data_IF_355736123082
#
_entry.id   IF_355736123082
#
_cell.length_a   1.000
_cell.length_b   1.000
_cell.length_c   1.000
_cell.angle_alpha   90.00
_cell.angle_beta   90.00
_cell.angle_gamma   90.00
#
_symmetry.space_group_name_H-M   'P 1'
#
loop_
_entity.id
_entity.type
_entity.pdbx_description
1 polymer ?
#
# COMPACT_ATOMS: atom_id res chain seq x y z
N UNK A 1 1.76 -22.18 -3.67
CA UNK A 1 3.36 -21.22 -4.36
C UNK A 1 2.99 -19.64 -3.73
N UNK A 2 4.71 -20.02 -3.07
CA UNK A 2 5.38 -18.71 -2.28
C UNK A 2 6.85 -18.43 -2.70
N UNK A 3 6.84 -18.42 -4.37
CA UNK A 3 8.08 -17.65 -4.81
C UNK A 3 7.85 -16.26 -5.33
N UNK A 4 8.79 -15.36 -5.53
CA UNK A 4 8.71 -14.11 -5.93
C UNK A 4 7.58 -14.05 -7.63
N UNK A 5 7.22 -12.81 -7.47
CA UNK A 5 6.37 -12.79 -9.00
C UNK A 5 6.78 -12.87 -9.96
N UNK A 6 8.23 -12.57 -10.35
CA UNK A 6 8.96 -12.66 -11.33
C UNK A 6 9.38 -14.18 -12.03
N UNK A 7 9.39 -15.22 -10.57
CA UNK A 7 9.27 -16.56 -10.88
C UNK A 7 8.12 -17.60 -11.22
N UNK A 8 7.23 -16.63 -10.83
CA UNK A 8 5.57 -17.81 -10.76
C UNK A 8 5.61 -18.07 -12.14
N UNK A 9 5.72 -17.28 -13.32
CA UNK A 9 5.50 -17.76 -14.54
C UNK A 9 6.23 -19.24 -14.96
N UNK A 10 7.20 -19.11 -14.83
CA UNK A 10 8.37 -19.87 -15.00
C UNK A 10 7.68 -21.46 -13.99
N UNK A 11 7.51 -21.25 -12.76
CA UNK A 11 7.15 -22.51 -11.38
C UNK A 11 6.25 -22.86 -12.27
N UNK A 12 5.29 -22.29 -12.66
CA UNK A 12 3.73 -22.88 -12.86
C UNK A 12 3.82 -23.32 -14.25
N UNK A 13 4.81 -23.06 -15.16
CA UNK A 13 4.93 -23.78 -16.36
C UNK A 13 5.63 -25.07 -16.24
N UNK A 14 6.61 -25.21 -15.53
CA UNK A 14 7.36 -26.11 -14.87
C UNK A 14 6.54 -27.15 -14.50
N UNK A 15 5.47 -26.83 -13.61
CA UNK A 15 4.82 -27.89 -12.84
C UNK A 15 3.78 -28.22 -13.65
N UNK A 16 2.85 -27.78 -14.50
CA UNK A 16 2.36 -28.05 -15.97
C UNK A 16 2.90 -29.10 -17.06
N UNK A 17 4.57 -28.73 -16.82
CA UNK A 17 5.19 -29.88 -18.00
C UNK A 17 5.41 -30.82 -17.15
N UNK A 18 5.56 -31.00 -15.98
CA UNK A 18 5.98 -32.15 -15.03
C UNK A 18 4.82 -33.21 -14.61
N UNK A 19 3.74 -32.73 -15.09
CA UNK A 19 2.19 -33.29 -15.08
C UNK A 19 2.00 -34.47 -13.55
N UNK A 20 2.91 -33.96 -12.53
CA UNK A 20 2.78 -34.22 -11.16
C UNK A 20 1.12 -33.89 -10.20
N UNK A 21 0.48 -33.12 -10.97
CA UNK A 21 -0.34 -32.48 -9.89
C UNK A 21 -1.71 -33.50 -10.39
N UNK A 22 -2.33 -34.00 -9.88
CA UNK A 22 -3.36 -34.78 -9.46
C UNK A 22 -4.71 -33.98 -10.22
N UNK A 23 -5.68 -34.77 -10.91
CA UNK A 23 -7.09 -33.64 -11.01
C UNK A 23 -7.94 -33.68 -9.51
N UNK A 24 -8.47 -32.52 -9.82
CA UNK A 24 -8.88 -31.80 -8.33
C UNK A 24 -7.74 -31.15 -7.39
N UNK A 25 -6.56 -31.37 -7.48
CA UNK A 25 -5.95 -30.63 -6.81
C UNK A 25 -6.09 -29.18 -6.66
N UNK A 26 -5.99 -28.83 -5.44
CA UNK A 26 -5.87 -27.06 -5.12
C UNK A 26 -4.42 -26.45 -5.50
N UNK A 27 -4.47 -25.87 -6.40
CA UNK A 27 -3.40 -24.83 -6.35
C UNK A 27 -3.78 -22.92 -6.22
N UNK A 28 -2.83 -22.87 -5.74
CA UNK A 28 -3.26 -21.41 -4.93
C UNK A 28 -1.62 -20.79 -4.10
N UNK A 29 -1.54 -19.43 -5.21
CA UNK A 29 -0.25 -18.77 -4.76
C UNK A 29 -0.56 -17.92 -4.09
N UNK A 30 0.54 -16.79 -3.17
CA UNK A 30 0.28 -15.73 -2.44
C UNK A 30 0.64 -14.71 -2.63
N UNK A 31 1.14 -14.26 -4.25
CA UNK A 31 1.29 -13.02 -4.57
C UNK A 31 -0.02 -11.43 -4.43
N UNK A 32 0.66 -10.85 -4.09
CA UNK A 32 -0.63 -9.57 -3.67
C UNK A 32 -1.07 -8.92 -5.36
N UNK A 33 -0.57 -9.08 -6.15
CA UNK A 33 -0.74 -8.41 -7.64
C UNK A 33 -1.13 -9.26 -8.72
N UNK A 34 -0.53 -10.76 -8.86
CA UNK A 34 -0.64 -11.27 -9.98
C UNK A 34 -2.12 -12.16 -9.30
N UNK A 35 -3.15 -12.68 -10.21
CA UNK A 35 -3.79 -12.82 -10.38
C UNK A 35 -4.39 -14.50 -10.17
N UNK A 36 -5.17 -15.01 -10.17
CA UNK A 36 -5.44 -16.49 -10.43
C UNK A 36 -5.27 -17.11 -11.89
N UNK A 37 -5.59 -16.04 -12.78
CA UNK A 37 -5.09 -16.53 -14.07
C UNK A 37 -3.94 -17.05 -14.76
N UNK A 38 -2.86 -16.48 -13.68
CA UNK A 38 -1.68 -17.03 -14.49
C UNK A 38 -1.40 -18.55 -13.88
N UNK A 39 -2.51 -19.01 -13.18
CA UNK A 39 -2.36 -20.61 -13.02
C UNK A 39 -3.05 -21.44 -13.68
N UNK A 40 -4.18 -20.87 -15.02
CA UNK A 40 -4.65 -21.04 -15.91
C UNK A 40 -3.93 -22.97 -16.55
N UNK A 41 -2.94 -22.69 -16.85
CA UNK A 41 -1.91 -24.13 -17.71
C UNK A 41 -2.37 -24.88 -16.44
N UNK A 42 -2.40 -24.89 -15.64
CA UNK A 42 -2.88 -25.72 -14.65
C UNK A 42 -4.57 -26.13 -14.29
N UNK A 43 -4.96 -25.59 -14.23
CA UNK A 43 -6.49 -25.35 -14.26
C UNK A 43 -7.09 -25.96 -15.59
N UNK A 44 -6.20 -25.85 -16.65
CA UNK A 44 -6.39 -26.95 -17.62
C UNK A 44 -6.17 -28.30 -17.60
N UNK A 45 -5.38 -28.88 -16.49
CA UNK A 45 -5.19 -29.80 -16.16
C UNK A 45 -6.03 -30.88 -15.09
N UNK A 46 -7.31 -30.14 -14.84
CA UNK A 46 -8.51 -30.41 -14.08
C UNK A 46 -7.92 -29.35 -12.94
N UNK A 47 -6.94 -29.29 -12.21
CA UNK A 47 -6.82 -28.31 -11.07
C UNK A 47 -7.81 -27.20 -10.29
N UNK A 48 -8.40 -27.05 -9.24
CA UNK A 48 -8.89 -25.76 -9.03
C UNK A 48 -7.48 -24.92 -8.59
N UNK A 49 -8.16 -23.31 -8.95
CA UNK A 49 -6.59 -22.45 -9.17
C UNK A 49 -7.43 -21.02 -8.06
N UNK A 50 -6.58 -20.93 -7.53
CA UNK A 50 -6.89 -19.16 -6.79
C UNK A 50 -5.69 -18.65 -6.30
N UNK A 51 -5.84 -17.33 -5.79
CA UNK A 51 -4.90 -16.46 -5.13
C UNK A 51 -4.83 -15.99 -4.06
N UNK A 52 -4.64 -16.22 -2.75
CA UNK A 52 -4.30 -16.04 -1.77
C UNK A 52 -3.71 -14.95 -0.84
N UNK A 53 -3.75 -13.76 -0.44
CA UNK A 53 -2.71 -13.07 -0.25
C UNK A 53 -3.01 -12.22 1.15
N UNK A 54 -2.16 -12.60 2.37
CA UNK A 54 -2.51 -11.90 3.33
C UNK A 54 -1.79 -11.02 3.68
N UNK A 55 -2.12 -10.49 3.98
CA UNK A 55 -2.51 -8.27 3.94
C UNK A 55 -1.35 -8.20 5.21
N UNK A 56 -0.30 -8.72 5.32
CA UNK A 56 0.66 -8.44 6.35
C UNK A 56 1.88 -7.66 5.97
N UNK A 57 2.83 -6.89 6.48
CA UNK A 57 4.06 -6.96 6.10
C UNK A 57 5.07 -7.92 7.20
N UNK A 58 5.08 -8.98 6.53
CA UNK A 58 5.91 -10.02 7.29
C UNK A 58 7.60 -9.74 7.47
N UNK A 59 7.11 -9.84 8.96
CA UNK A 59 9.17 -9.63 8.86
C UNK A 59 10.11 -10.83 9.19
N UNK A 60 11.11 -11.47 8.78
CA UNK A 60 12.01 -12.47 8.40
C UNK A 60 12.22 -12.99 9.93
N UNK A 61 11.33 -13.35 10.80
CA UNK A 61 11.61 -14.18 11.82
C UNK A 61 10.64 -14.47 12.81
N UNK A 62 8.86 -14.23 11.99
CA UNK A 62 8.34 -14.57 12.48
C UNK A 62 6.93 -15.22 12.25
N UNK A 63 7.08 -16.71 12.29
CA UNK A 63 6.33 -17.95 12.34
C UNK A 63 5.59 -18.13 13.75
N UNK A 64 4.73 -17.55 13.83
CA UNK A 64 4.27 -17.19 14.86
C UNK A 64 2.47 -18.25 14.50
N UNK A 65 2.39 -19.05 15.14
CA UNK A 65 0.71 -20.09 15.01
C UNK A 65 -0.55 -18.65 14.70
N UNK A 66 0.48 -17.55 15.79
CA UNK A 66 -1.02 -16.24 15.60
C UNK A 66 -0.94 -15.54 14.28
N UNK A 67 0.15 -15.92 13.79
CA UNK A 67 0.38 -14.78 12.26
C UNK A 67 -1.02 -14.49 11.71
N UNK A 68 -1.81 -15.35 11.10
CA UNK A 68 -2.77 -15.02 10.77
C UNK A 68 -4.24 -14.61 12.00
N UNK A 69 -4.15 -14.54 13.01
CA UNK A 69 -5.43 -13.93 14.08
C UNK A 69 -5.51 -12.03 13.53
N UNK A 70 -6.75 -12.02 13.40
CA UNK A 70 -7.24 -10.78 13.27
C UNK A 70 -6.87 -9.91 11.48
N UNK A 71 -6.43 -11.18 10.50
CA UNK A 71 -5.54 -10.41 9.54
C UNK A 71 -6.09 -11.11 8.38
N UNK A 72 -6.36 -9.56 7.71
CA UNK A 72 -7.20 -9.81 6.24
C UNK A 72 -6.48 -10.27 5.34
N UNK A 73 -6.99 -11.39 4.44
CA UNK A 73 -6.39 -12.08 3.22
C UNK A 73 -7.54 -11.66 2.40
N UNK A 74 -7.10 -11.42 1.48
CA UNK A 74 -7.91 -11.38 0.10
C UNK A 74 -7.65 -12.10 -1.06
N UNK A 75 -8.68 -12.86 -1.39
CA UNK A 75 -8.80 -14.23 -2.23
C UNK A 75 -9.02 -13.61 -3.39
N UNK A 76 -8.92 -14.34 -4.59
CA UNK A 76 -10.06 -14.65 -5.85
C UNK A 76 -9.39 -16.07 -6.64
N UNK A 77 -10.61 -16.83 -7.11
CA UNK A 77 -10.32 -17.87 -8.19
C UNK A 77 -11.72 -18.52 -7.95
N UNK A 78 -11.29 -20.10 -8.47
CA UNK A 78 -12.73 -21.15 -8.27
C UNK A 78 -13.14 -20.90 -6.79
N UNK A 79 -14.87 -21.05 -7.04
CA UNK A 79 -15.25 -21.23 -6.34
C UNK A 79 -14.90 -21.93 -4.91
N UNK A 80 -14.95 -23.44 -5.03
CA UNK A 80 -14.12 -24.33 -4.50
C UNK A 80 -12.72 -24.49 -4.12
N UNK A 81 -11.99 -23.45 -4.31
CA UNK A 81 -10.59 -23.57 -3.08
C UNK A 81 -10.99 -22.52 -2.80
N UNK A 82 -11.77 -21.46 -3.24
CA UNK A 82 -11.99 -20.23 -1.94
C UNK A 82 -12.85 -20.64 -0.85
N UNK A 83 -13.98 -21.42 -1.04
CA UNK A 83 -14.62 -22.15 -0.07
C UNK A 83 -13.88 -22.77 1.10
N UNK A 84 -12.76 -23.38 0.40
CA UNK A 84 -12.06 -24.06 0.93
C UNK A 84 -11.02 -23.05 2.37
N UNK A 85 -10.76 -22.18 1.45
CA UNK A 85 -9.17 -21.44 2.03
C UNK A 85 -9.85 -20.53 3.02
N UNK A 86 -11.69 -20.25 2.82
CA UNK A 86 -12.20 -19.36 3.45
C UNK A 86 -12.17 -20.15 4.88
N UNK A 87 -12.69 -21.00 5.12
CA UNK A 87 -13.38 -22.15 5.80
C UNK A 87 -11.93 -22.60 6.47
N UNK A 88 -10.55 -22.59 5.98
CA UNK A 88 -9.29 -23.33 6.64
C UNK A 88 -8.50 -21.96 7.43
N UNK A 89 -8.50 -20.52 6.60
CA UNK A 89 -8.07 -19.48 6.90
C UNK A 89 -8.68 -18.77 8.53
N UNK A 90 -10.51 -19.24 8.24
CA UNK A 90 -11.14 -18.93 9.29
C UNK A 90 -10.99 -19.17 10.63
N UNK A 91 -10.39 -20.51 10.73
CA UNK A 91 -10.11 -21.18 11.97
C UNK A 91 -9.22 -20.68 11.85
N UNK A 92 -8.24 -20.38 11.72
CA UNK A 92 -6.41 -19.84 11.63
C UNK A 92 -6.81 -17.98 12.49
N UNK A 93 -8.08 -17.72 12.42
CA UNK A 93 -8.56 -16.29 13.05
C UNK A 93 -8.04 -15.05 11.84
N UNK A 94 -8.61 -15.52 11.00
CA UNK A 94 -7.95 -14.46 9.44
C UNK A 94 -9.72 -14.24 8.84
N UNK A 95 -9.64 -13.13 8.28
CA UNK A 95 -10.34 -12.13 7.71
C UNK A 95 -10.89 -12.53 6.26
N UNK A 96 -11.37 -13.28 5.06
CA UNK A 96 -11.19 -13.23 4.25
C UNK A 96 -12.32 -12.17 3.11
N UNK A 97 -11.53 -11.53 2.59
CA UNK A 97 -12.45 -10.67 1.54
C UNK A 97 -11.66 -11.57 -0.06
N UNK A 98 -13.17 -11.55 -0.69
CA UNK A 98 -13.27 -11.63 -1.88
C UNK A 98 -13.63 -10.59 -3.10
N UNK A 99 -12.22 -10.99 -3.83
CA UNK A 99 -12.33 -9.51 -5.05
C UNK A 99 -12.40 -10.33 -6.55
N UNK A 100 -12.73 -9.21 -7.25
CA UNK A 100 -12.73 -9.82 -8.76
C UNK A 100 -11.16 -10.24 -9.21
N UNK A 101 -10.87 -10.44 -10.17
CA UNK A 101 -9.52 -11.17 -10.29
C UNK A 101 -8.47 -9.95 -10.55
N UNK A 102 -9.72 -8.86 -11.73
CA UNK A 102 -9.27 -7.74 -12.32
C UNK A 102 -9.19 -6.86 -11.42
N UNK A 103 -9.20 -6.99 -10.10
CA UNK A 103 -9.04 -6.14 -9.50
C UNK A 103 -7.68 -5.62 -8.34
N UNK A 104 -7.11 -7.00 -8.38
CA UNK A 104 -5.93 -7.51 -7.79
C UNK A 104 -4.78 -6.15 -7.95
N UNK A 105 -4.21 -6.11 -8.97
CA UNK A 105 -3.58 -4.72 -9.62
C UNK A 105 -3.81 -3.47 -8.49
N UNK A 106 -5.39 -3.24 -8.38
CA UNK A 106 -5.60 -1.93 -8.07
C UNK A 106 -5.53 -1.88 -6.61
N UNK A 107 -5.87 -3.23 -6.11
CA UNK A 107 -6.17 -3.45 -4.60
C UNK A 107 -4.24 -3.77 -3.92
N UNK A 108 -3.94 -4.35 -4.57
CA UNK A 108 -2.53 -4.28 -4.46
C UNK A 108 -1.61 -3.15 -4.45
N UNK A 109 -2.06 -2.23 -5.30
CA UNK A 109 -1.45 -0.61 -5.38
C UNK A 109 -2.26 0.15 -4.12
N UNK A 110 -3.38 -0.05 -3.79
CA UNK A 110 -3.58 0.47 -1.95
C UNK A 110 -3.09 -0.02 -1.17
N UNK A 111 -2.54 -1.30 -0.80
CA UNK A 111 -2.29 -1.95 0.31
C UNK A 111 -0.46 -1.48 -0.11
N UNK A 112 0.32 -1.09 -1.19
CA UNK A 112 1.51 -0.45 -0.92
C UNK A 112 1.24 1.33 -0.23
N UNK A 113 0.26 1.97 -1.00
CA UNK A 113 0.45 2.77 -0.45
C UNK A 113 0.11 3.35 0.72
N UNK A 114 -1.03 2.01 1.91
CA UNK A 114 -1.07 2.15 3.09
C UNK A 114 0.11 1.75 3.72
N UNK A 115 0.91 0.77 3.24
CA UNK A 115 2.18 -0.11 4.09
C UNK A 115 3.62 0.85 3.28
N UNK A 116 3.82 0.24 2.36
CA UNK A 116 5.35 0.59 1.81
C UNK A 116 5.56 2.17 1.66
N UNK A 117 5.04 2.77 1.14
CA UNK A 117 4.96 4.45 0.83
C UNK A 117 4.85 4.97 2.68
N UNK A 118 3.95 4.78 3.51
CA UNK A 118 4.15 5.05 4.71
C UNK A 118 5.73 4.90 5.45
N UNK A 119 6.27 3.63 4.84
CA UNK A 119 7.53 4.14 5.69
C UNK A 119 8.41 4.94 4.53
N UNK A 120 7.91 5.11 3.39
CA UNK A 120 8.69 6.41 2.70
C UNK A 120 8.54 7.60 3.03
N UNK A 121 7.49 7.92 3.63
CA UNK A 121 6.94 8.92 4.07
C UNK A 121 7.51 9.76 5.61
N UNK A 122 7.94 8.22 6.30
CA UNK A 122 8.53 8.24 7.56
C UNK A 122 9.84 8.97 7.73
N UNK A 123 10.65 8.14 6.61
CA UNK A 123 12.25 8.34 5.99
C UNK A 123 12.22 9.96 5.95
N UNK A 124 10.96 10.14 4.75
CA UNK A 124 11.24 11.41 4.36
C UNK A 124 10.94 12.43 5.66
N UNK A 125 10.32 12.05 6.08
CA UNK A 125 9.93 12.88 7.46
C UNK A 125 11.12 13.06 8.56
N UNK A 126 11.77 11.78 8.79
CA UNK A 126 12.95 12.10 9.42
C UNK A 126 13.69 12.69 8.91
N UNK A 127 14.11 12.82 7.60
CA UNK A 127 15.18 13.43 6.71
C UNK A 127 15.22 15.06 7.57
N UNK A 128 13.75 15.71 7.06
CA UNK A 128 13.25 16.50 7.49
C UNK A 128 13.67 17.39 8.57
N UNK A 129 13.30 16.07 9.67
CA UNK A 129 13.62 16.69 11.52
C UNK A 129 15.01 16.93 11.56
N UNK A 130 16.23 16.02 11.31
CA UNK A 130 17.32 15.83 11.06
C UNK A 130 18.22 17.35 10.43
N UNK A 131 17.50 17.49 9.49
CA UNK A 131 17.45 19.01 8.39
C UNK A 131 17.08 20.28 9.65
N UNK A 132 16.72 20.01 10.17
CA UNK A 132 15.42 21.14 11.10
C UNK A 132 17.03 20.77 12.73
N UNK A 133 18.13 20.37 12.58
CA UNK A 133 18.69 20.07 13.98
C UNK A 133 17.90 19.30 14.84
N UNK A 134 17.00 18.39 15.04
CA UNK A 134 16.15 17.62 15.32
C UNK A 134 16.78 16.58 15.77
N UNK A 135 17.60 16.08 17.47
CA UNK A 135 18.65 14.75 17.04
C UNK A 135 17.35 13.63 16.35
N UNK A 136 18.46 12.22 16.32
CA UNK A 136 17.98 11.07 15.22
C UNK A 136 16.95 10.54 16.18
N UNK A 137 17.53 10.22 17.83
CA UNK A 137 16.58 9.55 18.89
C UNK A 137 15.15 10.38 18.99
N UNK A 138 15.21 12.21 19.21
CA UNK A 138 13.64 12.52 19.42
C UNK A 138 12.95 12.71 17.78
N UNK A 139 13.98 12.89 16.74
CA UNK A 139 13.50 13.24 15.45
C UNK A 139 12.26 11.65 15.05
N UNK A 140 12.63 10.10 15.36
CA UNK A 140 12.16 9.00 14.78
C UNK A 140 11.23 9.31 15.97
N UNK A 141 10.67 9.82 17.78
CA UNK A 141 10.42 9.66 18.53
C UNK A 141 8.63 10.10 17.84
N UNK A 142 8.88 11.74 17.54
CA UNK A 142 8.08 12.70 17.08
C UNK A 142 7.31 11.94 16.19
N UNK A 143 8.15 11.73 14.98
CA UNK A 143 7.71 11.04 13.63
C UNK A 143 6.77 10.19 14.06
N UNK A 144 7.00 9.06 14.34
CA UNK A 144 6.23 7.95 14.94
C UNK A 144 4.68 8.39 16.01
N UNK A 145 4.91 9.64 16.94
CA UNK A 145 3.95 10.09 17.22
C UNK A 145 2.71 10.63 16.50
N UNK A 146 3.20 11.76 15.68
CA UNK A 146 2.39 12.16 15.15
C UNK A 146 1.76 11.30 13.84
N UNK A 147 2.18 10.57 13.57
CA UNK A 147 1.39 9.27 12.50
C UNK A 147 0.49 7.77 13.38
N UNK A 148 0.80 7.87 14.25
CA UNK A 148 0.23 6.98 15.29
C UNK A 148 -0.96 8.08 15.61
N UNK A 149 -0.76 9.27 15.77
CA UNK A 149 -2.37 10.12 16.62
C UNK A 149 -2.90 10.38 15.23
N UNK A 150 -2.48 10.33 13.80
CA UNK A 150 -3.22 10.52 12.42
C UNK A 150 -3.98 9.47 12.36
N UNK A 151 -3.07 7.72 12.38
CA UNK A 151 -4.09 7.00 12.56
C UNK A 151 -5.21 6.59 13.64
N UNK A 152 -4.78 7.01 14.91
CA UNK A 152 -5.81 6.91 15.62
C UNK A 152 -7.11 7.65 15.14
N UNK A 153 -6.82 8.51 14.77
CA UNK A 153 -8.32 10.05 14.20
C UNK A 153 -8.54 9.32 12.85
N UNK A 154 -7.97 8.48 12.21
CA UNK A 154 -8.78 7.87 10.98
C UNK A 154 -9.39 6.77 11.59
N UNK A 155 -9.30 6.21 12.50
CA UNK A 155 -10.14 5.03 13.34
C UNK A 155 -11.57 5.77 13.74
N UNK A 156 -11.29 7.19 13.72
CA UNK A 156 -12.46 7.78 15.03
C UNK A 156 -13.23 8.68 13.89
N UNK A 157 -12.97 8.96 12.40
CA UNK A 157 -13.81 9.75 11.60
C UNK A 157 -14.53 8.58 11.00
N UNK A 158 -15.69 9.12 10.25
CA UNK A 158 -16.38 8.27 9.57
C UNK A 158 -15.80 8.58 7.61
N UNK A 159 -15.11 9.83 7.64
CA UNK A 159 -14.34 9.91 6.62
C UNK A 159 -13.44 11.09 6.29
N UNK A 160 -12.11 9.82 5.74
CA UNK A 160 -10.68 10.15 5.24
C UNK A 160 -10.80 11.98 5.84
N UNK A 161 -10.76 12.75 5.34
CA UNK A 161 -11.24 13.94 4.80
C UNK A 161 -11.27 14.84 5.88
N UNK A 162 -12.26 14.29 7.41
CA UNK A 162 -12.49 14.87 8.96
C UNK A 162 -11.02 14.40 9.52
N UNK A 163 -10.16 13.92 9.26
CA UNK A 163 -9.25 13.79 9.91
C UNK A 163 -7.89 14.23 9.35
N UNK A 164 -7.77 14.84 8.66
CA UNK A 164 -7.05 15.80 7.46
C UNK A 164 -6.98 17.69 8.56
N UNK A 165 -5.98 17.79 9.09
CA UNK A 165 -5.25 19.12 9.48
C UNK A 165 -4.02 19.48 9.16
N UNK A 166 -3.73 20.40 9.44
CA UNK A 166 -2.64 21.57 9.10
C UNK A 166 -2.70 22.97 7.87
N UNK A 167 -1.40 23.19 7.62
CA UNK A 167 -1.70 24.73 6.82
C UNK A 167 -2.72 24.10 5.81
N UNK A 168 -2.75 23.09 5.01
CA UNK A 168 -3.17 22.82 3.58
C UNK A 168 -5.02 23.15 3.42
N UNK A 169 -5.29 22.44 4.90
CA UNK A 169 -6.99 22.58 5.08
C UNK A 169 -7.03 24.04 5.35
N UNK A 170 -6.01 24.73 6.12
CA UNK A 170 -6.40 26.04 6.20
C UNK A 170 -6.43 27.10 5.09
N UNK A 171 -5.74 26.84 3.81
CA UNK A 171 -5.39 27.27 2.95
C UNK A 171 -4.04 28.07 3.12
N UNK A 172 -3.13 27.91 3.39
CA UNK A 172 -2.16 28.56 4.43
C UNK A 172 -1.23 28.63 3.19
N UNK A 173 -1.18 29.44 2.05
CA UNK A 173 -0.42 29.06 0.50
C UNK A 173 1.16 29.49 1.14
N UNK A 174 1.40 30.93 1.86
CA UNK A 174 2.22 31.10 2.13
C UNK A 174 3.48 30.73 3.01
N UNK A 175 2.49 29.70 4.05
CA UNK A 175 3.18 28.13 4.67
C UNK A 175 4.01 27.08 3.75
N UNK A 176 2.96 27.00 2.68
CA UNK A 176 3.57 25.63 1.66
C UNK A 176 4.75 26.76 0.89
N UNK A 177 4.42 27.72 0.87
CA UNK A 177 6.00 28.53 -0.19
C UNK A 177 6.67 27.52 0.85
N UNK A 178 7.27 28.63 2.04
CA UNK A 178 8.02 28.53 2.84
C UNK A 178 8.74 26.99 3.18
N UNK A 179 7.58 26.42 2.97
CA UNK A 179 8.12 24.76 3.14
C UNK A 179 8.94 24.18 2.26
N UNK A 180 8.36 24.53 0.52
CA UNK A 180 8.68 24.43 -0.58
C UNK A 180 10.45 25.59 -0.82
N UNK A 181 10.27 26.15 -0.65
CA UNK A 181 12.05 26.91 -0.26
C UNK A 181 12.36 26.24 0.80
N UNK A 182 12.61 25.72 1.89
CA UNK A 182 13.74 24.76 2.52
C UNK A 182 13.93 23.51 2.16
N UNK A 183 12.93 23.00 2.13
CA UNK A 183 12.94 21.49 1.65
C UNK A 183 14.10 21.62 0.53
N UNK A 184 15.20 20.79 1.50
CA UNK A 184 16.79 20.87 0.18
C UNK A 184 16.41 19.52 -0.48
N UNK A 185 16.42 18.38 -0.66
CA UNK A 185 16.25 17.24 -1.06
C UNK A 185 15.28 17.31 -2.07
N UNK A 186 15.56 17.34 -3.80
CA UNK A 186 14.96 17.67 -4.33
C UNK A 186 13.63 16.22 -4.36
N UNK A 187 14.09 15.74 -4.63
CA UNK A 187 12.74 14.33 -4.43
C UNK A 187 11.97 14.01 -3.01
N UNK A 188 12.09 14.64 -1.84
CA UNK A 188 11.59 14.75 -1.26
C UNK A 188 10.40 16.24 -1.48
N UNK A 189 11.34 16.94 -1.94
CA UNK A 189 10.58 18.27 -2.55
C UNK A 189 9.06 18.04 -3.80
N UNK A 190 9.73 17.09 -4.31
CA UNK A 190 8.76 16.55 -5.29
C UNK A 190 7.38 15.76 -4.69
N UNK A 191 7.85 14.88 -3.73
CA UNK A 191 6.98 14.19 -2.64
C UNK A 191 5.80 14.72 -2.23
N UNK A 192 6.42 16.20 -1.50
CA UNK A 192 5.86 16.98 -1.13
C UNK A 192 4.69 17.52 -1.56
N UNK A 193 5.17 17.68 -2.71
CA UNK A 193 4.41 18.59 -4.42
C UNK A 193 3.39 17.84 -4.42
N UNK A 194 3.57 16.43 -5.28
CA UNK A 194 2.76 15.45 -5.01
C UNK A 194 1.38 15.15 -3.95
N UNK A 195 1.81 15.12 -2.89
CA UNK A 195 1.14 14.88 -1.61
C UNK A 195 0.34 16.02 -1.74
N UNK A 196 0.63 17.54 -1.93
CA UNK A 196 -0.17 18.53 -1.45
C UNK A 196 -1.28 18.55 -2.66
N UNK A 197 -1.08 18.33 -3.56
CA UNK A 197 -1.54 18.34 -4.75
C UNK A 197 -3.01 16.92 -4.75
N UNK A 198 -2.49 16.01 -4.55
CA UNK A 198 -3.64 14.47 -4.34
C UNK A 198 -4.36 15.40 -2.55
N UNK A 199 -3.75 16.05 -1.81
CA UNK A 199 -4.69 16.40 -0.72
C UNK A 199 -5.67 17.23 -0.89
N UNK A 200 -5.74 18.11 -1.76
CA UNK A 200 -6.87 19.05 -2.40
C UNK A 200 -7.93 18.69 -2.65
N UNK A 201 -8.14 17.62 -2.89
CA UNK A 201 -9.43 16.68 -3.53
C UNK A 201 -9.86 16.55 -1.88
N UNK A 202 -9.30 16.27 -0.71
CA UNK A 202 -10.24 16.52 0.68
C UNK A 202 -10.16 17.32 1.66
N UNK A 203 -10.09 18.77 0.57
CA UNK A 203 -10.16 20.23 1.40
C UNK A 203 -11.66 20.24 0.68
N UNK A 204 -12.11 21.49 1.33
CA UNK A 204 -13.75 22.47 1.10
C UNK A 204 -13.01 24.04 0.97
N UNK A 205 -11.86 24.35 0.66
CA UNK A 205 -11.17 25.23 -0.06
C UNK A 205 -11.50 25.64 -1.08
N UNK A 206 -12.22 27.07 -1.57
CA UNK A 206 -12.64 27.68 -2.32
C UNK A 206 -11.51 27.22 -3.84
N UNK A 207 -11.56 27.33 -5.40
CA UNK A 207 -11.27 26.96 -6.26
C UNK A 207 -10.10 28.05 -6.62
N UNK A 208 -10.02 29.37 -6.24
CA UNK A 208 -9.14 30.10 -5.87
C UNK A 208 -8.17 29.66 -5.44
N UNK A 209 -7.88 29.38 -3.95
CA UNK A 209 -6.92 29.05 -3.13
C UNK A 209 -6.45 27.30 -3.99
N UNK A 210 -7.23 26.85 -4.35
CA UNK A 210 -6.71 25.50 -4.82
C UNK A 210 -5.76 25.59 -5.97
N UNK A 211 -6.21 26.92 -6.80
CA UNK A 211 -5.15 27.36 -8.00
C UNK A 211 -4.15 27.77 -7.15
N UNK A 212 -3.83 28.75 -6.18
CA UNK A 212 -2.66 29.39 -6.05
C UNK A 212 -2.09 28.12 -5.88
N UNK A 213 -2.81 27.00 -4.86
CA UNK A 213 -1.43 25.86 -4.69
C UNK A 213 -1.16 25.26 -5.76
N UNK A 214 -2.05 24.70 -6.57
CA UNK A 214 -1.21 24.13 -7.69
C UNK A 214 -0.64 24.71 -8.47
N UNK A 215 -0.50 26.25 -8.82
CA UNK A 215 0.53 27.11 -9.29
C UNK A 215 1.86 27.16 -8.04
N UNK A 216 1.57 26.67 -7.06
CA UNK A 216 2.75 26.83 -5.84
C UNK A 216 3.49 25.12 -6.71
N UNK A 217 2.60 24.76 -6.38
CA UNK A 217 3.58 23.10 -6.97
C UNK A 217 3.66 22.66 -7.89
N UNK A 218 3.45 23.51 -9.03
CA UNK A 218 3.74 23.00 -10.70
C UNK A 218 5.22 23.78 -10.73
N UNK A 219 5.45 25.49 -10.37
CA UNK A 219 6.65 26.25 -10.28
C UNK A 219 8.05 25.61 -10.56
N UNK A 220 8.24 24.85 -9.65
CA UNK A 220 9.75 24.04 -9.39
C UNK A 220 10.17 23.39 -9.85
N UNK A 221 9.62 22.86 -11.42
CA UNK A 221 10.30 21.94 -12.23
C UNK A 221 11.05 22.60 -13.27
N UNK A 222 11.06 23.80 -13.08
CA UNK A 222 11.86 24.84 -14.44
C UNK A 222 13.74 25.33 -13.92
N UNK A 223 13.44 25.25 -12.66
CA UNK A 223 14.76 25.90 -12.16
C UNK A 223 15.71 25.39 -11.82
N UNK A 224 16.02 23.94 -11.87
CA UNK A 224 16.98 23.08 -11.57
C UNK A 224 17.74 22.49 -13.36
N UNK A 225 17.71 22.93 -14.32
CA UNK A 225 18.09 22.47 -15.51
C UNK A 225 18.84 24.23 -16.42
N UNK A 226 19.20 24.76 -15.80
CA UNK A 226 19.81 25.90 -16.15
C UNK A 226 21.58 26.14 -15.40
#
# INVERSE_FOLDING_TARGET
>A
LCCNDDAMSDVVATLAQSQVLKPNSFVIHCSGVLNSDLLKPLKKQGCFVASLHPLKAFKTNYLDSSAFKNLDCVLEGDAEVCEWLTSSFTQLGAQLIAIEPIAKAAYHAAACMASNYLITLAACSEELFLQAGIPPQHSRTMMVNLMQGNLNNLLQTEHIADSLTGPLVRGDVRTLALHLETIENPEIRRLYQSAALSTLSLTSLSEEIKEQIRALCSLNENKFFT
#
